data_IF_246128203171
#
_entry.id   IF_246128203171
#
_cell.length_a   1.000
_cell.length_b   1.000
_cell.length_c   1.000
_cell.angle_alpha   90.00
_cell.angle_beta   90.00
_cell.angle_gamma   90.00
#
_symmetry.space_group_name_H-M   'P 1'
#
loop_
_entity.id
_entity.type
_entity.pdbx_description
1 polymer ?
#
# COMPACT_ATOMS: atom_id res chain seq x y z
N UNK A 1 65.20 -6.41 21.82
CA UNK A 1 65.06 -5.78 22.57
C UNK A 1 63.93 -4.37 21.71
N UNK A 2 62.52 -4.40 21.68
CA UNK A 2 61.40 -4.95 23.00
C UNK A 2 59.53 -4.93 21.81
N UNK A 3 59.46 -5.78 22.00
CA UNK A 3 57.66 -5.87 21.48
C UNK A 3 57.26 -4.66 21.98
N UNK A 4 56.05 -4.18 21.39
CA UNK A 4 55.08 -3.64 22.11
C UNK A 4 53.58 -4.03 21.21
N UNK A 5 52.69 -4.79 20.91
CA UNK A 5 51.62 -4.66 20.97
C UNK A 5 50.76 -3.26 21.16
N UNK A 6 49.55 -2.66 20.77
CA UNK A 6 48.90 -2.18 21.48
C UNK A 6 47.41 -2.45 20.93
N UNK A 7 46.52 -3.63 21.10
CA UNK A 7 44.68 -3.46 21.02
C UNK A 7 44.46 -1.90 21.01
N UNK A 8 43.50 -1.92 19.99
CA UNK A 8 43.10 -0.46 20.22
C UNK A 8 41.79 0.00 19.02
N UNK A 9 40.76 -0.77 20.01
CA UNK A 9 39.01 -0.32 19.69
C UNK A 9 38.07 -0.22 18.12
N UNK A 10 37.38 -1.46 18.14
CA UNK A 10 36.46 -1.72 17.27
C UNK A 10 35.60 -0.77 17.48
N UNK A 11 35.64 0.95 17.11
CA UNK A 11 34.30 1.46 17.43
C UNK A 11 33.13 1.78 15.81
N UNK A 12 32.29 0.56 16.13
CA UNK A 12 31.20 0.17 15.55
C UNK A 12 30.48 1.40 15.81
N UNK A 13 30.46 2.73 15.29
CA UNK A 13 29.82 3.61 14.97
C UNK A 13 28.34 3.76 13.92
N UNK A 14 27.44 2.60 14.33
CA UNK A 14 26.23 2.42 13.27
C UNK A 14 26.03 4.23 13.57
N UNK A 15 26.23 5.35 13.34
CA UNK A 15 25.66 6.39 12.92
C UNK A 15 23.47 6.05 12.95
N UNK A 16 22.90 5.92 13.84
CA UNK A 16 21.47 6.12 13.71
C UNK A 16 21.70 7.70 14.05
N UNK A 17 21.47 8.31 12.63
CA UNK A 17 21.10 9.75 12.73
C UNK A 17 19.82 9.25 12.34
N UNK A 18 19.06 9.68 13.36
CA UNK A 18 17.74 9.80 13.46
C UNK A 18 17.11 11.30 12.65
N UNK A 19 16.74 11.69 11.49
CA UNK A 19 16.52 12.80 10.96
C UNK A 19 15.01 12.46 10.62
N UNK A 20 14.21 12.75 11.25
CA UNK A 20 12.36 12.53 11.44
C UNK A 20 11.96 13.91 10.77
N UNK A 21 12.83 14.34 9.89
CA UNK A 21 11.84 15.94 8.75
C UNK A 21 10.73 15.51 8.32
N UNK A 22 9.94 16.08 8.87
CA UNK A 22 8.36 15.88 8.44
C UNK A 22 7.88 17.12 7.12
N UNK A 23 8.72 16.75 6.58
CA UNK A 23 8.04 17.35 4.61
C UNK A 23 7.18 16.69 4.45
N UNK A 24 6.02 17.43 4.34
CA UNK A 24 4.76 16.48 3.53
C UNK A 24 5.41 16.94 2.07
N UNK A 25 6.52 16.11 1.71
CA UNK A 25 7.05 16.24 0.51
C UNK A 25 6.65 15.03 -0.35
N UNK A 26 6.72 15.23 -1.61
CA UNK A 26 6.43 14.77 -2.50
C UNK A 26 7.59 13.61 -2.39
N UNK A 27 7.74 12.18 -2.03
CA UNK A 27 8.64 11.03 -2.14
C UNK A 27 9.51 11.40 -3.38
N UNK A 28 10.92 11.12 -3.09
CA UNK A 28 11.75 11.03 -4.49
C UNK A 28 12.24 9.56 -4.76
N UNK A 29 12.57 9.56 -5.88
CA UNK A 29 12.81 8.12 -6.39
C UNK A 29 13.91 7.71 -5.63
N UNK A 30 14.65 8.53 -4.87
CA UNK A 30 15.80 7.89 -4.62
C UNK A 30 15.89 7.59 -3.08
N UNK A 31 14.88 7.79 -2.11
CA UNK A 31 14.18 7.38 -1.26
C UNK A 31 13.45 6.29 -1.10
N UNK A 32 13.30 5.67 -2.54
CA UNK A 32 12.45 4.26 -2.84
C UNK A 32 12.76 3.03 -1.89
N UNK A 33 14.08 2.41 -2.30
CA UNK A 33 14.84 1.89 -1.53
C UNK A 33 14.92 1.92 0.25
N UNK A 34 14.90 3.29 0.79
CA UNK A 34 14.48 3.54 2.30
C UNK A 34 13.10 2.90 2.40
N UNK A 35 12.19 3.40 1.52
CA UNK A 35 10.63 2.97 2.13
C UNK A 35 10.81 1.38 2.03
N UNK A 36 11.35 0.29 0.86
CA UNK A 36 11.42 -0.65 0.80
C UNK A 36 11.71 -1.32 1.96
N UNK A 37 12.95 -1.06 2.77
CA UNK A 37 13.70 -1.41 3.90
C UNK A 37 12.69 -1.28 5.04
N UNK A 38 11.92 -0.12 5.01
CA UNK A 38 11.65 0.76 6.36
C UNK A 38 10.01 -0.42 6.14
N UNK A 39 9.54 -0.60 5.17
CA UNK A 39 8.41 -1.25 4.49
C UNK A 39 8.89 -3.54 5.47
N UNK A 40 9.99 -3.82 5.45
CA UNK A 40 10.00 -5.17 5.35
C UNK A 40 10.91 -5.30 6.89
N UNK A 41 11.44 -4.44 7.15
CA UNK A 41 12.52 -4.77 8.42
C UNK A 41 11.79 -3.08 9.54
N UNK A 42 11.35 -2.36 9.40
CA UNK A 42 10.59 -1.46 10.80
C UNK A 42 9.76 -2.43 11.51
N UNK A 43 10.48 -2.31 12.99
CA UNK A 43 9.29 -2.84 14.04
C UNK A 43 8.02 -2.22 14.43
N UNK A 44 7.80 -0.82 13.91
CA UNK A 44 6.90 -0.20 14.18
C UNK A 44 5.76 -0.41 13.20
N UNK A 45 4.89 -0.44 13.39
CA UNK A 45 3.48 -0.13 12.41
C UNK A 45 3.51 1.02 12.05
N UNK A 46 3.16 1.98 12.63
CA UNK A 46 3.50 3.48 12.40
C UNK A 46 4.62 3.66 11.15
N UNK A 47 6.10 3.14 11.26
CA UNK A 47 7.26 3.34 10.12
C UNK A 47 7.21 2.56 8.86
N UNK A 48 6.14 1.21 8.81
CA UNK A 48 5.66 0.44 7.49
C UNK A 48 4.61 1.43 7.11
N UNK A 49 3.61 1.35 7.51
CA UNK A 49 2.00 1.86 7.23
C UNK A 49 2.59 3.95 6.37
N UNK A 50 3.61 4.79 6.87
CA UNK A 50 4.23 5.67 6.02
C UNK A 50 5.26 4.79 5.03
N UNK A 51 5.66 3.90 4.92
CA UNK A 51 6.43 3.90 3.89
C UNK A 51 5.65 3.51 2.98
N UNK A 52 4.88 2.16 3.05
CA UNK A 52 3.73 2.14 2.34
C UNK A 52 2.76 3.36 1.44
N UNK A 53 2.36 4.37 2.01
CA UNK A 53 1.89 5.59 1.32
C UNK A 53 3.05 6.33 0.86
N UNK A 54 4.51 6.43 1.27
CA UNK A 54 5.12 6.94 0.48
C UNK A 54 5.42 6.17 -0.72
N UNK A 55 5.55 4.86 -0.71
CA UNK A 55 5.68 4.06 -1.72
C UNK A 55 4.51 4.45 -2.52
N UNK A 56 3.04 4.24 -2.34
CA UNK A 56 2.02 4.30 -2.90
C UNK A 56 2.06 6.06 -3.93
N UNK A 57 2.66 7.17 -3.38
CA UNK A 57 2.61 8.22 -3.66
C UNK A 57 3.72 8.29 -4.49
N UNK A 58 4.49 7.91 -4.49
CA UNK A 58 6.15 7.99 -5.37
C UNK A 58 5.65 6.92 -7.17
N UNK A 59 5.01 5.75 -6.84
CA UNK A 59 3.66 5.24 -7.86
C UNK A 59 3.36 5.66 -8.83
N UNK A 60 2.15 6.49 -7.87
CA UNK A 60 1.06 7.61 -8.82
C UNK A 60 1.36 8.85 -9.40
N UNK A 61 3.33 9.13 -8.84
CA UNK A 61 3.68 9.74 -10.11
C UNK A 61 4.58 9.00 -11.21
N UNK A 62 5.09 8.30 -10.67
CA UNK A 62 5.63 7.07 -11.70
C UNK A 62 5.69 5.56 -11.30
N UNK A 63 4.92 5.29 -12.11
CA UNK A 63 5.12 3.21 -11.57
C UNK A 63 6.51 2.89 -11.86
N UNK A 64 7.46 3.25 -12.93
CA UNK A 64 8.58 2.28 -12.95
C UNK A 64 9.06 2.56 -11.82
N UNK A 65 9.44 4.04 -10.97
CA UNK A 65 10.03 3.99 -9.74
C UNK A 65 9.93 2.81 -8.27
N UNK A 66 8.87 2.27 -8.23
CA UNK A 66 8.48 1.46 -7.15
C UNK A 66 8.08 0.06 -7.91
N UNK A 67 8.72 -0.17 -9.34
CA UNK A 67 8.46 -1.55 -9.51
C UNK A 67 8.63 -2.93 -8.61
N UNK A 68 9.73 -2.39 -7.89
CA UNK A 68 10.41 -3.60 -6.77
C UNK A 68 9.49 -3.26 -5.34
N UNK A 69 8.57 -2.08 -5.52
CA UNK A 69 7.56 -2.49 -3.98
C UNK A 69 6.29 -3.09 -4.10
N UNK A 70 5.66 -3.52 -5.67
CA UNK A 70 5.06 -4.27 -5.84
C UNK A 70 4.80 -5.57 -5.26
N UNK A 71 5.50 -6.27 -5.27
CA UNK A 71 5.84 -7.89 -4.86
C UNK A 71 5.91 -7.48 -3.23
N UNK A 72 6.75 -6.74 -2.11
CA UNK A 72 6.48 -6.41 -1.16
C UNK A 72 5.11 -5.59 -0.57
N UNK A 73 4.43 -5.00 -1.38
CA UNK A 73 2.95 -4.47 -0.53
C UNK A 73 1.95 -5.32 -0.91
N UNK A 74 1.99 -6.39 -2.11
CA UNK A 74 1.33 -7.04 -1.98
C UNK A 74 1.11 -8.55 -0.61
N UNK A 75 2.57 -8.91 -0.21
CA UNK A 75 2.70 -9.53 1.12
C UNK A 75 2.54 -9.19 2.22
N UNK A 76 2.69 -7.36 2.38
CA UNK A 76 2.33 -6.95 3.22
C UNK A 76 0.80 -6.94 3.41
N UNK A 77 -0.10 -6.49 2.49
CA UNK A 77 -1.55 -6.67 2.53
C UNK A 77 -2.00 -8.35 2.85
N UNK A 78 -1.52 -9.03 2.57
CA UNK A 78 -2.05 -10.66 3.20
C UNK A 78 -1.52 -11.05 4.69
N UNK A 79 0.13 -10.52 4.92
CA UNK A 79 0.85 -11.49 6.20
C UNK A 79 0.52 -9.79 7.33
N UNK A 80 0.31 -8.68 6.81
CA UNK A 80 0.76 -7.75 8.25
C UNK A 80 -0.15 -7.89 9.36
N UNK A 81 0.23 -8.18 10.32
CA UNK A 81 -0.66 -8.40 11.72
C UNK A 81 -1.33 -6.96 12.07
N UNK A 82 -0.85 -5.58 11.85
CA UNK A 82 -1.55 -4.64 11.71
C UNK A 82 -2.42 -4.00 10.73
N UNK A 83 -3.49 -3.55 11.22
CA UNK A 83 -4.62 -3.48 10.07
C UNK A 83 -4.47 -2.04 8.78
N UNK A 84 -3.63 -1.06 9.86
CA UNK A 84 -3.49 0.37 9.54
C UNK A 84 -2.14 0.21 8.55
N UNK A 85 -1.38 -1.04 8.69
CA UNK A 85 -0.35 -1.25 7.47
C UNK A 85 -0.89 -1.99 6.35
N UNK A 86 -1.72 -3.00 6.76
CA UNK A 86 -2.37 -3.50 5.54
C UNK A 86 -3.13 -2.41 4.55
N UNK A 87 -3.66 -1.78 4.99
CA UNK A 87 -4.82 -0.58 4.28
C UNK A 87 -4.07 0.46 4.01
N UNK A 88 -2.36 0.79 4.06
CA UNK A 88 -1.96 1.46 3.59
C UNK A 88 -1.46 0.47 2.60
N UNK A 89 -1.00 -0.44 2.56
CA UNK A 89 -0.16 -0.95 1.48
C UNK A 89 -1.31 -1.48 0.12
N UNK A 90 -2.45 -1.93 0.89
CA UNK A 90 -3.57 -2.04 -0.43
C UNK A 90 -3.86 -0.61 -1.09
N UNK A 91 -3.96 0.81 -0.22
CA UNK A 91 -4.09 1.99 -1.08
C UNK A 91 -2.73 2.48 -2.06
N UNK A 92 -1.71 1.70 -1.40
CA UNK A 92 -0.43 2.02 -2.34
C UNK A 92 -0.29 1.06 -3.68
N UNK A 93 -0.90 -0.19 -3.51
CA UNK A 93 -0.75 -0.88 -4.51
C UNK A 93 -2.14 -0.15 -5.65
N UNK A 94 -3.25 0.15 -5.39
CA UNK A 94 -3.90 0.79 -5.63
C UNK A 94 -3.55 2.49 -6.66
N UNK A 95 -3.00 3.35 -5.53
CA UNK A 95 -2.22 4.23 -6.41
C UNK A 95 -1.28 4.39 -7.07
N UNK A 96 -0.26 3.25 -7.47
CA UNK A 96 0.56 2.50 -7.86
C UNK A 96 -0.04 2.27 -9.25
N UNK A 97 -1.04 1.51 -9.25
CA UNK A 97 -1.87 0.52 -10.49
C UNK A 97 -0.95 -0.28 -11.20
N UNK A 98 -0.07 -1.07 -11.03
CA UNK A 98 1.07 -1.80 -11.59
C UNK A 98 0.12 -2.80 -11.47
N UNK A 99 1.14 -4.02 -12.44
CA UNK A 99 0.17 -5.70 -12.32
C UNK A 99 -1.17 -6.13 -11.73
N UNK A 100 -2.16 -5.53 -12.64
CA UNK A 100 -3.42 -5.69 -12.22
C UNK A 100 -3.76 -7.19 -12.47
N UNK A 101 -3.02 -7.93 -12.77
CA UNK A 101 -3.55 -9.59 -13.15
C UNK A 101 -2.63 -10.17 -12.26
N UNK A 102 -1.43 -9.52 -11.06
CA UNK A 102 -1.00 -10.28 -9.97
C UNK A 102 -1.87 -9.53 -8.62
N UNK A 103 -2.15 -8.51 -8.85
CA UNK A 103 -2.44 -7.43 -7.68
C UNK A 103 -4.09 -7.54 -7.39
N UNK A 104 -5.30 -7.50 -7.96
CA UNK A 104 -6.69 -7.69 -8.15
C UNK A 104 -6.72 -8.95 -7.60
N UNK A 105 -6.89 -9.91 -7.45
CA UNK A 105 -6.99 -11.15 -7.11
C UNK A 105 -6.68 -11.29 -5.77
N UNK A 106 -5.61 -10.66 -5.40
CA UNK A 106 -5.38 -10.71 -3.74
C UNK A 106 -5.77 -9.98 -2.57
N UNK A 107 -6.16 -8.52 -3.80
CA UNK A 107 -7.19 -7.42 -2.97
C UNK A 107 -8.49 -8.18 -2.99
N UNK A 108 -8.55 -9.20 -3.68
CA UNK A 108 -10.21 -9.59 -4.19
C UNK A 108 -10.64 -10.25 -2.60
N UNK A 109 -9.65 -11.52 -2.95
CA UNK A 109 -9.18 -12.36 -1.63
C UNK A 109 -9.29 -11.66 -0.43
N UNK A 110 -8.45 -10.74 -0.31
CA UNK A 110 -8.75 -9.79 1.82
C UNK A 110 -10.01 -8.80 1.44
N UNK A 111 -10.24 -8.59 0.58
CA UNK A 111 -11.81 -7.85 0.47
C UNK A 111 -12.99 -8.83 1.18
N UNK A 112 -12.97 -10.09 1.28
CA UNK A 112 -13.75 -11.11 1.61
C UNK A 112 -13.19 -11.80 2.73
N UNK A 113 -12.09 -11.75 3.02
CA UNK A 113 -11.57 -12.26 4.62
C UNK A 113 -10.72 -11.29 5.19
N UNK A 114 -10.65 -10.47 5.43
CA UNK A 114 -10.15 -9.53 6.60
C UNK A 114 -11.36 -8.81 7.32
N UNK A 115 -10.96 -8.84 8.77
CA UNK A 115 -12.26 -8.49 9.39
C UNK A 115 -12.07 -7.10 9.25
N UNK A 116 -11.08 -6.43 9.17
CA UNK A 116 -11.48 -5.21 9.58
C UNK A 116 -11.92 -4.13 8.42
N UNK A 117 -13.27 -3.68 8.89
CA UNK A 117 -13.54 -2.35 7.75
C UNK A 117 -12.73 -1.40 7.14
N UNK A 118 -11.76 -1.26 7.65
CA UNK A 118 -10.80 0.07 7.16
C UNK A 118 -10.15 -0.17 6.11
N UNK A 119 -9.64 -1.83 6.18
CA UNK A 119 -8.95 -2.32 5.37
C UNK A 119 -9.99 -2.96 4.07
N UNK A 120 -11.04 -3.05 4.34
CA UNK A 120 -11.53 -3.48 3.52
C UNK A 120 -12.29 -1.95 2.32
N UNK A 121 -12.17 -1.33 2.89
CA UNK A 121 -12.54 0.32 2.39
C UNK A 121 -11.02 0.87 1.43
N UNK A 122 -9.92 0.53 2.14
CA UNK A 122 -8.90 0.78 1.39
C UNK A 122 -8.80 -0.18 0.05
N UNK A 123 -9.23 -1.66 0.24
CA UNK A 123 -8.97 -2.11 -0.94
C UNK A 123 -10.27 -1.92 -1.98
N UNK A 124 -11.28 -1.64 -1.42
CA UNK A 124 -12.51 -1.10 -2.35
C UNK A 124 -12.06 0.09 -3.34
N UNK A 125 -11.22 1.24 -2.48
CA UNK A 125 -11.07 2.00 -3.42
C UNK A 125 -9.44 1.70 -4.42
N UNK A 126 -9.00 0.96 -3.87
CA UNK A 126 -7.59 0.30 -4.90
C UNK A 126 -8.08 -0.17 -5.98
N UNK A 127 -9.41 -1.32 -6.03
CA UNK A 127 -9.76 -1.94 -6.88
C UNK A 127 -10.64 -0.77 -7.97
N UNK A 128 -11.34 0.21 -7.55
CA UNK A 128 -11.73 1.32 -8.00
C UNK A 128 -10.54 1.54 -8.97
N UNK A 129 -9.62 2.12 -8.28
CA UNK A 129 -8.14 2.69 -9.19
C UNK A 129 -7.64 1.81 -10.26
N UNK A 130 -7.78 0.51 -10.14
CA UNK A 130 -7.47 -0.26 -11.26
C UNK A 130 -8.82 -0.23 -12.30
N UNK A 131 -9.23 0.46 -12.25
CA UNK A 131 -10.72 0.24 -13.08
C UNK A 131 -11.36 -1.01 -13.69
N UNK A 132 -11.48 -0.58 -15.16
CA UNK A 132 -11.78 -2.14 -15.90
C UNK A 132 -10.67 -3.33 -15.72
N UNK A 133 -9.69 -3.04 -15.54
CA UNK A 133 -8.96 -4.51 -14.91
C UNK A 133 -9.26 -4.97 -13.55
N UNK A 134 -10.09 -4.52 -12.92
CA UNK A 134 -10.37 -4.76 -11.71
C UNK A 134 -11.77 -5.71 -11.61
N UNK A 135 -12.43 -5.70 -13.50
CA UNK A 135 -14.07 -6.16 -13.17
C UNK A 135 -14.42 -7.08 -12.75
N UNK A 136 -12.77 -8.33 -12.36
CA UNK A 136 -13.04 -9.28 -11.94
C UNK A 136 -13.80 -9.27 -10.18
N UNK A 137 -13.85 -8.09 -9.69
CA UNK A 137 -14.41 -7.48 -8.07
C UNK A 137 -15.67 -7.36 -8.34
N UNK A 138 -16.34 -7.01 -9.79
CA UNK A 138 -17.50 -6.47 -8.92
C UNK A 138 -18.70 -7.36 -8.20
N UNK A 139 -18.55 -8.53 -8.41
CA UNK A 139 -19.48 -9.29 -7.57
C UNK A 139 -19.36 -9.61 -5.91
N UNK A 140 -17.85 -9.32 -5.63
CA UNK A 140 -17.89 -9.16 -4.01
C UNK A 140 -17.71 -7.60 -3.85
N UNK A 141 -17.75 -6.67 -3.98
CA UNK A 141 -18.37 -4.93 -4.09
C UNK A 141 -19.42 -5.19 -3.68
N UNK A 142 -20.47 -5.64 -4.72
CA UNK A 142 -21.63 -5.59 -4.66
C UNK A 142 -22.14 -6.59 -3.22
N UNK A 143 -21.88 -7.86 -3.23
CA UNK A 143 -22.49 -8.37 -1.74
C UNK A 143 -21.47 -7.51 -0.77
N UNK A 144 -20.49 -6.99 -0.52
CA UNK A 144 -20.02 -5.94 0.27
C UNK A 144 -21.26 -4.80 0.76
N UNK A 145 -21.73 -4.23 -0.46
CA UNK A 145 -22.42 -3.29 -0.68
C UNK A 145 -23.53 -3.89 0.42
N UNK A 146 -24.40 -4.89 -0.16
CA UNK A 146 -25.46 -5.00 0.68
C UNK A 146 -25.50 -5.88 1.98
N UNK A 147 -23.70 -6.28 2.31
CA UNK A 147 -23.61 -6.15 3.73
C UNK A 147 -24.01 -5.00 4.62
N UNK A 148 -23.55 -3.86 4.00
CA UNK A 148 -23.59 -2.48 4.80
C UNK A 148 -25.28 -2.37 4.83
N UNK A 149 -25.57 -1.94 6.05
CA UNK A 149 -26.71 -0.73 5.92
C UNK A 149 -26.53 0.63 5.20
N UNK A 150 -27.22 0.73 4.32
CA UNK A 150 -27.37 2.29 3.11
C UNK A 150 -27.65 2.91 4.32
N UNK A 151 -28.35 3.01 5.49
CA UNK A 151 -29.07 4.38 6.20
C UNK A 151 -27.77 4.43 7.14
N UNK A 152 -26.45 3.59 7.75
CA UNK A 152 -26.15 3.66 8.93
C UNK A 152 -24.90 4.00 8.20
N UNK A 153 -23.91 3.92 7.00
CA UNK A 153 -23.07 4.14 6.75
C UNK A 153 -22.91 4.45 5.02
N UNK A 154 -23.93 5.57 4.98
CA UNK A 154 -23.54 6.46 3.43
C UNK A 154 -22.49 6.44 3.07
N UNK A 155 -21.18 7.08 3.54
CA UNK A 155 -19.92 7.31 3.09
C UNK A 155 -19.52 5.99 2.13
N UNK A 156 -19.54 4.75 2.94
CA UNK A 156 -18.93 3.45 2.75
C UNK A 156 -19.50 2.99 1.64
N UNK A 157 -20.93 3.06 1.52
CA UNK A 157 -22.19 2.71 0.48
C UNK A 157 -21.59 3.27 -0.67
N UNK A 158 -21.25 5.19 -0.82
CA UNK A 158 -20.52 5.85 -1.71
C UNK A 158 -19.73 5.01 -2.24
N UNK A 159 -18.91 5.46 -2.10
CA UNK A 159 -17.45 4.68 -1.90
C UNK A 159 -17.34 3.12 -2.77
N UNK A 160 -18.15 2.02 -2.64
CA UNK A 160 -18.32 1.18 -2.90
C UNK A 160 -19.56 1.50 -4.61
N UNK A 161 -19.89 2.23 -4.34
CA UNK A 161 -20.62 2.82 -5.49
C UNK A 161 -19.97 3.33 -6.99
N UNK A 162 -18.77 4.26 -6.15
CA UNK A 162 -17.87 5.02 -7.15
C UNK A 162 -16.67 3.87 -8.14
N UNK A 163 -16.28 3.00 -6.89
CA UNK A 163 -15.76 1.94 -7.35
C UNK A 163 -15.82 0.75 -8.36
N UNK A 164 -17.09 0.74 -8.17
CA UNK A 164 -17.90 0.20 -9.12
C UNK A 164 -18.32 0.79 -10.31
N UNK A 165 -18.80 1.92 -9.98
CA UNK A 165 -18.72 2.64 -11.50
C UNK A 165 -17.46 2.66 -11.93
N UNK A 166 -16.44 3.43 -11.44
CA UNK A 166 -15.05 3.03 -12.34
C UNK A 166 -14.73 2.24 -12.80
N UNK A 167 -14.58 1.24 -11.85
CA UNK A 167 -14.59 -0.46 -12.83
C UNK A 167 -15.94 -0.82 -13.94
N UNK A 168 -16.65 -0.47 -13.84
CA UNK A 168 -17.62 -0.71 -14.87
C UNK A 168 -17.68 0.28 -16.28
N UNK A 169 -16.90 1.56 -15.98
CA UNK A 169 -17.42 2.67 -17.02
C UNK A 169 -16.27 2.43 -17.84
N UNK A 170 -16.28 1.57 -19.32
CA UNK A 170 -15.67 1.45 -20.28
C UNK A 170 -15.52 3.14 -21.01
N UNK A 171 -14.36 3.53 -21.23
CA UNK A 171 -14.38 4.89 -21.76
C UNK A 171 -15.41 5.39 -22.75
N UNK A 172 -16.48 5.78 -22.65
CA UNK A 172 -17.19 6.35 -23.79
C UNK A 172 -16.48 7.24 -24.79
N UNK A 173 -16.23 6.57 -25.53
CA UNK A 173 -15.61 7.03 -27.08
C UNK A 173 -16.72 8.39 -27.10
N UNK A 174 -15.24 8.99 -26.97
CA UNK A 174 -16.13 10.37 -27.72
C UNK A 174 -17.01 10.66 -29.36
N UNK A 175 -17.61 9.91 -29.61
CA UNK A 175 -18.31 9.79 -30.61
C UNK A 175 -17.36 11.23 -31.75
#
# INVERSE_FOLDING_TARGET
MKFAQAFGLVVLLFSFSLVFAGGFGIPKKEDVPKYLKQLQSANSAADRAKAAEMLGKRGGINQKDVEDAVEPLKTIVVKDKDAKVRAAAARALGDIRSDAEGTVPILIDRLKTDDKMDVKMAIVIALGQFGPDAKAAVPSLREMQKKLDAKKMAKDFGTIQNSIQAITMQKKKKG
#
